data_IF_837407066943
#
_entry.id   IF_837407066943
#
_cell.length_a   1.000
_cell.length_b   1.000
_cell.length_c   1.000
_cell.angle_alpha   90.00
_cell.angle_beta   90.00
_cell.angle_gamma   90.00
#
_symmetry.space_group_name_H-M   'P 1'
#
loop_
_entity.id
_entity.type
_entity.pdbx_description
1 polymer ?
#
# COMPACT_ATOMS: atom_id res chain seq x y z
N UNK A 1 1.64 5.00 -42.78
CA UNK A 1 2.29 4.40 -41.36
C UNK A 1 3.29 4.08 -41.94
N UNK A 2 4.33 5.28 -41.16
CA UNK A 2 6.20 5.30 -41.50
C UNK A 2 6.56 3.92 -40.52
N UNK A 3 7.06 2.49 -40.98
CA UNK A 3 7.76 2.19 -40.28
C UNK A 3 8.90 2.45 -39.14
N UNK A 4 9.01 2.87 -38.13
CA UNK A 4 10.04 3.59 -37.19
C UNK A 4 11.41 2.68 -37.01
N UNK A 5 11.37 1.81 -37.34
CA UNK A 5 12.48 1.01 -37.65
C UNK A 5 13.26 1.33 -39.12
N UNK A 6 12.41 1.63 -39.94
CA UNK A 6 13.37 2.73 -41.64
C UNK A 6 13.22 4.02 -41.37
N UNK A 7 13.09 4.49 -40.38
CA UNK A 7 14.24 6.23 -40.29
C UNK A 7 14.87 6.53 -40.52
N UNK A 8 16.08 6.86 -41.46
CA UNK A 8 17.11 6.88 -41.18
C UNK A 8 17.69 7.29 -39.85
N UNK A 9 16.91 8.76 -38.98
CA UNK A 9 17.63 8.95 -37.89
C UNK A 9 17.13 8.65 -36.34
N UNK A 10 16.48 7.86 -36.59
CA UNK A 10 15.95 7.32 -34.73
C UNK A 10 15.94 5.79 -34.85
N UNK A 11 15.67 4.89 -36.44
CA UNK A 11 15.30 3.74 -36.37
C UNK A 11 16.62 2.72 -35.82
N UNK A 12 17.60 3.09 -35.65
CA UNK A 12 18.37 2.98 -34.77
C UNK A 12 17.82 1.97 -33.36
N UNK A 13 17.15 3.04 -32.61
CA UNK A 13 16.52 2.90 -31.49
C UNK A 13 15.43 1.92 -31.55
N UNK A 14 14.49 1.76 -32.30
CA UNK A 14 13.74 1.07 -32.69
C UNK A 14 13.82 -0.85 -33.14
N UNK A 15 14.83 -0.98 -33.69
CA UNK A 15 15.56 -1.87 -34.32
C UNK A 15 15.28 -3.00 -33.54
N UNK A 16 16.15 -2.87 -32.20
CA UNK A 16 15.92 -4.06 -31.30
C UNK A 16 14.55 -4.17 -30.45
N UNK A 17 13.65 -3.41 -30.51
CA UNK A 17 12.12 -3.05 -29.62
C UNK A 17 11.46 -4.37 -29.96
N UNK A 18 11.05 -5.00 -28.76
CA UNK A 18 9.82 -5.73 -29.57
C UNK A 18 8.45 -5.20 -29.94
N UNK A 19 7.94 -6.02 -30.82
CA UNK A 19 6.74 -5.44 -31.84
C UNK A 19 5.49 -5.79 -30.99
N UNK A 20 5.55 -6.48 -30.25
CA UNK A 20 4.13 -6.60 -29.58
C UNK A 20 3.97 -5.80 -28.44
N UNK A 21 3.10 -5.02 -27.45
CA UNK A 21 2.48 -4.83 -26.38
C UNK A 21 2.96 -5.34 -25.47
N UNK A 22 3.00 -6.51 -25.05
CA UNK A 22 3.32 -7.62 -23.86
C UNK A 22 4.53 -7.68 -23.74
N UNK A 23 5.07 -7.60 -24.96
CA UNK A 23 6.82 -7.96 -24.81
C UNK A 23 7.58 -6.41 -24.36
N UNK A 24 6.97 -5.79 -24.37
CA UNK A 24 6.97 -4.66 -23.88
C UNK A 24 6.79 -4.49 -22.29
N UNK A 25 6.37 -5.16 -21.58
CA UNK A 25 5.95 -4.98 -20.18
C UNK A 25 6.97 -5.57 -18.99
N UNK A 26 8.27 -6.71 -19.89
CA UNK A 26 9.24 -6.70 -19.00
C UNK A 26 10.21 -6.18 -19.52
N UNK A 27 10.73 -4.28 -19.39
CA UNK A 27 11.58 -3.87 -19.25
C UNK A 27 13.55 -4.11 -19.26
N UNK A 28 13.39 -5.57 -18.54
CA UNK A 28 14.77 -6.45 -18.32
C UNK A 28 15.04 -6.95 -19.28
N UNK A 29 14.75 -7.23 -21.17
CA UNK A 29 14.44 -7.28 -22.06
C UNK A 29 15.19 -6.31 -22.69
N UNK A 30 15.19 -5.32 -22.47
CA UNK A 30 15.85 -3.87 -22.66
C UNK A 30 16.89 -3.51 -22.12
N UNK A 31 17.00 -3.88 -21.21
CA UNK A 31 18.72 -4.30 -20.47
C UNK A 31 18.36 -2.68 -19.33
N UNK A 32 17.28 -2.66 -18.64
CA UNK A 32 16.53 -1.90 -17.54
C UNK A 32 16.27 -2.84 -16.24
N UNK A 33 16.62 -2.65 -15.08
CA UNK A 33 15.94 -3.10 -13.65
C UNK A 33 15.68 -1.88 -13.09
N UNK A 34 14.89 -2.29 -12.01
CA UNK A 34 14.36 -1.41 -11.14
C UNK A 34 14.39 -2.39 -9.85
N UNK A 35 14.93 -1.31 -8.68
CA UNK A 35 14.63 -1.98 -7.10
C UNK A 35 13.24 -1.74 -6.54
N UNK A 36 13.12 -2.79 -6.52
CA UNK A 36 11.73 -3.35 -5.55
C UNK A 36 11.59 -3.23 -3.97
N UNK A 37 11.47 -2.16 -2.91
CA UNK A 37 11.62 -2.03 -1.75
C UNK A 37 9.86 -2.30 -0.98
N UNK A 38 10.38 -2.96 -0.01
CA UNK A 38 9.39 -3.25 1.35
C UNK A 38 7.80 -3.52 0.68
N UNK A 39 6.87 -3.47 0.81
CA UNK A 39 5.80 -4.51 0.19
C UNK A 39 5.44 -4.76 -0.94
N UNK A 40 5.66 -3.87 -1.89
CA UNK A 40 5.97 -4.00 -3.67
C UNK A 40 7.26 -5.01 -4.05
N UNK A 41 8.50 -5.18 -2.71
CA UNK A 41 9.20 -6.33 -3.08
C UNK A 41 8.78 -7.43 -2.21
N UNK A 42 7.85 -7.52 -0.81
CA UNK A 42 7.25 -8.88 -0.94
C UNK A 42 6.31 -9.37 -1.94
N UNK A 43 5.54 -8.16 -2.44
CA UNK A 43 4.39 -8.71 -3.65
C UNK A 43 4.89 -9.09 -4.60
N UNK A 44 6.40 -8.84 -5.06
CA UNK A 44 6.55 -9.02 -6.35
C UNK A 44 7.47 -10.39 -6.13
N UNK A 45 7.92 -10.85 -4.60
CA UNK A 45 9.04 -12.11 -4.67
C UNK A 45 7.49 -13.22 -4.03
N UNK A 46 6.13 -12.80 -3.84
CA UNK A 46 5.26 -13.58 -2.79
C UNK A 46 3.85 -13.84 -3.95
N UNK A 47 4.24 -13.77 -5.09
CA UNK A 47 2.86 -13.32 -6.30
C UNK A 47 2.05 -14.56 -5.85
N UNK A 48 2.43 -15.66 -5.36
CA UNK A 48 2.04 -16.85 -5.36
C UNK A 48 0.65 -16.88 -3.78
N UNK A 49 0.64 -16.03 -2.97
CA UNK A 49 0.35 -15.62 -2.02
C UNK A 49 -0.62 -14.53 -2.25
N UNK A 50 -0.74 -13.31 -3.02
CA UNK A 50 -1.54 -12.67 -3.03
C UNK A 50 -2.44 -13.40 -3.89
N UNK A 51 -3.92 -12.86 -3.31
CA UNK A 51 -5.12 -13.19 -3.94
C UNK A 51 -5.44 -12.66 -5.33
N UNK A 52 -5.45 -13.32 -6.35
CA UNK A 52 -6.00 -12.91 -7.76
C UNK A 52 -5.12 -11.50 -8.28
N UNK A 53 -3.97 -12.04 -9.45
CA UNK A 53 -4.21 -12.16 -10.85
C UNK A 53 -4.04 -13.21 -11.49
N UNK A 54 -4.97 -13.27 -12.85
CA UNK A 54 -4.95 -14.33 -13.41
C UNK A 54 -3.62 -14.74 -13.86
N UNK A 55 -3.13 -16.05 -13.22
CA UNK A 55 -1.69 -16.29 -13.74
C UNK A 55 -1.82 -16.82 -15.57
N UNK A 56 -1.46 -15.49 -16.27
CA UNK A 56 -0.86 -16.11 -17.95
C UNK A 56 -0.17 -17.13 -17.53
N UNK A 57 -0.45 -18.24 -17.97
CA UNK A 57 0.54 -19.55 -18.29
C UNK A 57 2.10 -18.84 -18.81
N UNK A 58 3.17 -19.22 -17.82
CA UNK A 58 4.50 -18.56 -17.93
C UNK A 58 4.77 -19.93 -19.00
N UNK A 59 4.53 -19.87 -20.22
CA UNK A 59 5.39 -20.54 -21.12
C UNK A 59 6.31 -19.52 -21.21
N UNK A 60 6.15 -18.49 -21.03
CA UNK A 60 7.13 -17.46 -21.52
C UNK A 60 8.44 -18.27 -20.78
N UNK A 61 9.33 -18.90 -21.49
CA UNK A 61 10.42 -19.34 -21.48
C UNK A 61 11.01 -18.14 -20.64
N UNK A 62 11.66 -18.70 -19.39
CA UNK A 62 12.81 -17.45 -19.07
C UNK A 62 14.16 -17.43 -19.79
N UNK A 63 13.47 -16.04 -20.74
CA UNK A 63 14.51 -15.60 -21.42
C UNK A 63 15.76 -15.08 -21.09
N UNK A 64 16.71 -15.38 -21.19
CA UNK A 64 18.30 -15.27 -20.44
C UNK A 64 17.92 -13.59 -20.29
N UNK A 65 17.65 -13.01 -19.38
CA UNK A 65 17.85 -11.77 -18.91
C UNK A 65 19.43 -11.52 -18.56
N UNK A 66 20.02 -10.61 -19.02
CA UNK A 66 21.46 -10.44 -17.99
C UNK A 66 20.97 -9.82 -16.59
N UNK A 67 19.87 -9.15 -16.93
CA UNK A 67 19.59 -8.05 -15.67
C UNK A 67 18.38 -8.25 -15.35
N UNK A 68 18.38 -8.42 -14.03
CA UNK A 68 17.16 -8.96 -12.65
C UNK A 68 17.09 -7.46 -12.24
N UNK A 69 15.42 -7.86 -11.30
CA UNK A 69 14.89 -6.72 -10.59
C UNK A 69 15.70 -6.76 -9.10
N UNK A 70 16.17 -5.69 -8.13
CA UNK A 70 16.30 -6.15 -7.17
C UNK A 70 16.13 -6.01 -6.17
N UNK A 71 15.48 -7.11 -5.49
CA UNK A 71 14.26 -6.99 -4.59
C UNK A 71 14.53 -6.91 -3.08
N UNK A 72 14.06 -6.01 -2.77
CA UNK A 72 14.59 -5.77 -0.99
C UNK A 72 12.96 -6.24 -0.16
N UNK A 73 12.84 -6.90 0.77
CA UNK A 73 11.17 -6.89 0.89
C UNK A 73 11.30 -6.31 2.43
N UNK A 74 10.52 -5.90 3.21
CA UNK A 74 9.46 -5.72 4.19
C UNK A 74 10.81 -6.66 5.62
N UNK A 75 11.80 -6.11 6.01
CA UNK A 75 13.04 -6.60 6.91
C UNK A 75 12.86 -5.93 8.24
N UNK A 76 12.28 -4.68 8.23
CA UNK A 76 12.78 -3.38 9.89
C UNK A 76 11.45 -4.48 10.67
N UNK A 77 11.78 -4.73 11.74
CA UNK A 77 10.87 -4.85 12.85
C UNK A 77 9.70 -4.56 13.32
N UNK A 78 9.85 -2.85 12.99
CA UNK A 78 8.77 -2.13 13.21
C UNK A 78 7.67 -2.19 12.09
N UNK A 79 8.25 -2.28 10.62
CA UNK A 79 7.61 -2.84 9.58
C UNK A 79 6.45 -4.30 9.73
N UNK A 80 7.30 -5.24 10.39
CA UNK A 80 7.17 -6.38 10.44
C UNK A 80 5.69 -6.55 11.89
N UNK A 81 5.92 -5.71 12.48
CA UNK A 81 5.22 -5.30 13.44
C UNK A 81 3.99 -4.87 13.24
N UNK A 82 3.80 -3.94 12.62
CA UNK A 82 2.40 -3.28 11.85
C UNK A 82 1.47 -4.25 10.92
N UNK A 83 2.53 -4.66 10.08
CA UNK A 83 1.66 -6.03 9.18
C UNK A 83 1.36 -6.87 10.03
N UNK A 84 1.95 -7.34 11.20
CA UNK A 84 0.90 -8.46 11.95
C UNK A 84 0.06 -8.15 12.70
N UNK A 85 -0.12 -6.70 13.24
CA UNK A 85 -1.17 -6.01 14.13
C UNK A 85 -2.26 -5.67 12.63
N UNK A 86 -2.22 -5.36 11.28
CA UNK A 86 -2.99 -5.65 9.99
C UNK A 86 -3.78 -6.91 10.04
N UNK A 87 -2.71 -7.86 9.97
CA UNK A 87 -3.03 -9.50 10.16
C UNK A 87 -3.77 -9.51 11.00
N UNK A 88 -3.84 -9.24 12.38
CA UNK A 88 -4.28 -10.11 13.16
C UNK A 88 -6.09 -9.08 13.25
N UNK A 89 -5.96 -7.55 13.22
CA UNK A 89 -7.32 -7.12 12.68
C UNK A 89 -8.24 -7.78 11.69
N UNK A 90 -7.36 -8.18 10.75
CA UNK A 90 -8.52 -9.05 9.44
C UNK A 90 -8.66 -10.33 10.15
N UNK A 91 -7.86 -10.83 10.91
CA UNK A 91 -8.55 -12.40 11.57
C UNK A 91 -9.99 -11.88 12.76
N UNK A 92 -9.83 -11.06 13.50
CA UNK A 92 -10.84 -10.63 14.34
C UNK A 92 -11.86 -10.14 13.22
N UNK A 93 -11.61 -9.31 12.24
CA UNK A 93 -12.78 -8.89 11.30
C UNK A 93 -13.80 -10.20 10.95
N UNK A 94 -12.71 -11.03 10.30
CA UNK A 94 -13.13 -12.01 9.73
C UNK A 94 -14.06 -12.82 10.70
N UNK A 95 -13.83 -12.95 12.39
CA UNK A 95 -14.27 -13.76 13.27
C UNK A 95 -15.79 -13.09 13.57
N UNK A 96 -15.94 -11.66 12.89
CA UNK A 96 -16.70 -10.69 13.41
C UNK A 96 -17.80 -10.87 12.36
N UNK A 97 -17.26 -11.54 11.01
CA UNK A 97 -18.22 -11.47 9.72
C UNK A 97 -17.98 -9.86 9.01
N UNK A 98 -16.95 -9.12 9.67
CA UNK A 98 -16.70 -8.16 8.49
C UNK A 98 -16.36 -8.11 7.18
N UNK A 99 -16.26 -7.50 6.11
CA UNK A 99 -15.66 -7.49 5.17
C UNK A 99 -14.40 -6.71 4.75
N UNK A 100 -13.20 -7.66 3.81
CA UNK A 100 -12.10 -7.00 3.93
C UNK A 100 -12.08 -5.24 3.84
N UNK A 101 -12.83 -4.87 3.11
CA UNK A 101 -12.93 -3.36 3.05
C UNK A 101 -13.40 -2.20 4.37
N UNK A 102 -14.45 -3.16 5.43
CA UNK A 102 -14.46 -2.69 6.62
C UNK A 102 -13.49 -3.06 7.68
N UNK A 103 -12.53 -4.37 7.43
CA UNK A 103 -11.45 -4.12 8.09
C UNK A 103 -10.40 -3.31 7.66
N UNK A 104 -10.23 -2.72 6.83
CA UNK A 104 -9.42 -1.59 6.13
C UNK A 104 -9.44 -0.61 6.98
N UNK A 105 -11.46 -0.20 7.04
CA UNK A 105 -11.77 1.20 7.45
C UNK A 105 -11.03 1.14 9.31
N UNK A 106 -11.73 0.28 9.80
CA UNK A 106 -11.33 -0.21 11.24
C UNK A 106 -9.30 -0.16 11.92
N UNK A 107 -8.55 -1.19 10.59
CA UNK A 107 -7.04 -0.88 11.37
C UNK A 107 -7.27 1.11 10.64
N UNK A 108 -7.68 1.69 9.69
CA UNK A 108 -7.80 3.09 9.75
C UNK A 108 -7.50 3.96 10.98
N UNK A 109 -9.16 3.26 11.89
CA UNK A 109 -9.70 4.45 12.58
C UNK A 109 -8.80 3.60 13.95
N UNK A 110 -8.07 2.45 14.19
CA UNK A 110 -7.19 2.05 15.18
C UNK A 110 -5.59 2.81 15.05
N UNK A 111 -5.66 2.68 13.57
CA UNK A 111 -3.71 3.55 13.61
C UNK A 111 -4.00 4.97 14.08
N UNK A 112 -5.06 5.59 13.53
CA UNK A 112 -5.36 7.18 13.95
C UNK A 112 -5.39 7.24 15.56
N UNK A 113 -6.35 6.75 15.93
CA UNK A 113 -6.02 6.35 17.62
C UNK A 113 -5.25 6.36 18.05
N UNK A 114 -4.47 5.13 17.84
CA UNK A 114 -3.08 4.90 18.05
C UNK A 114 -1.85 6.34 18.36
N UNK A 115 -1.85 7.20 16.75
CA UNK A 115 -1.10 8.00 16.37
C UNK A 115 -1.66 9.32 17.35
N UNK A 116 -2.89 9.09 18.30
CA UNK A 116 -3.15 10.25 18.60
C UNK A 116 -2.66 10.29 20.13
N UNK A 117 -3.01 9.43 20.56
CA UNK A 117 -3.02 9.22 21.77
C UNK A 117 -1.47 8.65 22.05
N UNK A 118 -0.52 8.26 21.27
CA UNK A 118 0.06 7.56 21.88
C UNK A 118 1.82 8.07 20.95
N UNK A 119 1.62 8.93 19.77
CA UNK A 119 2.66 9.25 19.47
C UNK A 119 2.93 10.61 19.78
N UNK A 120 4.06 11.10 19.23
CA UNK A 120 3.98 12.87 19.54
C UNK A 120 3.62 13.60 18.36
N UNK A 121 2.62 14.55 18.78
CA UNK A 121 1.69 15.06 17.96
C UNK A 121 0.62 15.25 18.65
N UNK A 122 -0.11 15.75 17.96
CA UNK A 122 -1.82 15.85 17.87
C UNK A 122 -2.37 15.90 16.38
N UNK A 123 -3.56 15.49 15.83
CA UNK A 123 -3.97 15.40 14.89
C UNK A 123 -5.22 16.67 15.00
N UNK A 124 -4.98 17.65 14.40
CA UNK A 124 -5.67 18.33 14.05
C UNK A 124 -6.05 19.15 12.67
N UNK A 125 -7.36 20.30 12.51
CA UNK A 125 -7.25 20.19 11.36
C UNK A 125 -6.40 21.32 10.76
N UNK A 126 -6.62 21.58 9.48
CA UNK A 126 -6.00 23.18 8.92
C UNK A 126 -6.19 24.27 9.35
N UNK A 127 -5.18 24.94 9.56
CA UNK A 127 -5.38 26.47 10.38
C UNK A 127 -6.48 27.21 8.86
N UNK A 128 -7.02 28.23 9.78
CA UNK A 128 -8.06 28.82 8.88
C UNK A 128 -7.79 29.93 8.03
N UNK A 129 -6.29 30.41 7.87
CA UNK A 129 -5.51 30.77 6.57
C UNK A 129 -4.57 30.06 5.68
N UNK A 130 -4.79 28.27 6.14
CA UNK A 130 -4.46 27.65 4.82
C UNK A 130 -5.97 27.55 3.96
N UNK A 131 -6.85 27.08 5.07
CA UNK A 131 -7.97 27.05 4.58
C UNK A 131 -8.39 27.96 3.22
N UNK A 132 -8.18 29.38 3.36
CA UNK A 132 -8.73 30.13 2.99
C UNK A 132 -7.91 30.50 1.57
N UNK A 133 -6.22 30.31 1.96
CA UNK A 133 -5.40 29.90 1.10
C UNK A 133 -5.54 29.28 -0.60
N UNK A 134 -6.34 28.13 0.27
CA UNK A 134 -6.17 26.53 -0.60
C UNK A 134 -7.48 26.67 -0.72
N UNK A 135 -8.54 27.21 -0.72
CA UNK A 135 -9.88 27.01 -0.76
C UNK A 135 -10.02 25.70 -0.16
N UNK A 136 -9.92 25.03 0.90
CA UNK A 136 -10.14 23.81 1.54
C UNK A 136 -11.62 24.26 2.38
N UNK A 137 -12.73 24.10 1.66
CA UNK A 137 -14.08 24.10 2.61
C UNK A 137 -13.93 23.21 3.86
N UNK A 138 -13.54 21.80 3.31
CA UNK A 138 -14.06 20.75 4.61
C UNK A 138 -12.99 20.46 6.21
N UNK A 139 -13.53 19.47 6.72
CA UNK A 139 -11.98 19.37 7.87
C UNK A 139 -11.02 18.57 7.21
N UNK A 140 -9.76 18.41 7.58
CA UNK A 140 -8.72 17.43 7.61
C UNK A 140 -9.33 16.02 7.20
N UNK A 141 -9.40 14.89 6.48
CA UNK A 141 -10.06 14.13 6.46
C UNK A 141 -9.40 13.08 7.94
N UNK A 142 -8.60 13.13 8.50
CA UNK A 142 -8.00 12.27 9.89
C UNK A 142 -8.77 12.92 11.00
N UNK A 143 -8.69 14.60 11.00
CA UNK A 143 -9.17 14.90 11.77
C UNK A 143 -10.51 14.59 12.31
N UNK A 144 -11.46 14.92 10.58
CA UNK A 144 -13.04 14.54 10.56
C UNK A 144 -13.26 12.72 11.08
N UNK A 145 -12.46 11.99 10.67
CA UNK A 145 -12.14 10.21 11.30
C UNK A 145 -12.17 10.64 13.04
N UNK A 146 -11.15 10.99 13.53
CA UNK A 146 -11.21 11.10 14.81
C UNK A 146 -12.31 11.79 15.95
N UNK A 147 -12.75 13.15 15.11
CA UNK A 147 -13.99 13.50 15.17
C UNK A 147 -15.38 12.55 15.81
N UNK A 148 -15.52 11.95 14.37
CA UNK A 148 -16.47 10.82 14.19
C UNK A 148 -16.40 9.42 15.20
N UNK A 149 -14.99 9.42 15.32
CA UNK A 149 -14.81 8.45 16.73
C UNK A 149 -15.10 8.56 18.09
N UNK A 150 -14.59 9.92 18.43
CA UNK A 150 -14.74 10.36 19.75
C UNK A 150 -16.38 10.81 20.18
N UNK A 151 -17.12 11.20 18.93
CA UNK A 151 -18.44 11.70 19.32
C UNK A 151 -19.23 10.46 19.01
N UNK A 152 -18.59 9.24 19.34
CA UNK A 152 -19.67 7.74 18.58
C UNK A 152 -20.21 7.60 17.51
N UNK A 153 -20.48 8.33 16.47
CA UNK A 153 -21.08 8.12 15.18
C UNK A 153 -20.46 7.75 14.80
N UNK A 154 -19.15 6.98 14.58
CA UNK A 154 -18.28 6.09 13.86
C UNK A 154 -17.11 5.38 14.53
N UNK A 155 -17.71 4.77 15.51
CA UNK A 155 -16.84 3.68 16.55
C UNK A 155 -15.82 2.55 15.63
N UNK A 156 -15.02 2.49 16.96
CA UNK A 156 -13.92 0.82 16.35
C UNK A 156 -15.05 -0.43 16.30
N UNK A 157 -15.15 -0.88 15.58
CA UNK A 157 -16.12 -2.33 15.66
C UNK A 157 -15.46 -3.80 15.90
N UNK A 158 -14.20 -3.28 15.73
CA UNK A 158 -13.25 -4.47 16.02
C UNK A 158 -12.89 -4.90 17.57
N UNK A 159 -13.61 -6.00 18.07
CA UNK A 159 -13.90 -6.37 19.27
C UNK A 159 -12.23 -6.41 19.81
N UNK A 160 -11.67 -5.99 21.21
CA UNK A 160 -10.65 -6.29 21.49
C UNK A 160 -9.31 -5.46 20.73
N UNK A 161 -9.73 -4.26 20.51
CA UNK A 161 -9.08 -3.40 19.30
C UNK A 161 -7.58 -2.59 20.10
N UNK A 162 -7.79 -2.80 21.18
CA UNK A 162 -7.45 -1.82 22.36
C UNK A 162 -6.18 -3.01 23.02
N UNK A 163 -6.48 -4.00 23.35
CA UNK A 163 -5.74 -5.09 23.32
C UNK A 163 -4.15 -5.49 22.31
N UNK A 164 -5.35 -5.36 21.10
CA UNK A 164 -4.06 -5.37 20.09
C UNK A 164 -3.45 -4.25 19.88
N UNK A 165 -4.03 -2.99 20.11
CA UNK A 165 -2.50 -1.69 20.26
C UNK A 165 -2.19 -1.63 21.05
N UNK A 166 -2.27 -2.44 22.78
CA UNK A 166 -1.23 -2.59 23.46
C UNK A 166 -0.22 -3.67 22.94
N UNK A 167 -0.95 -4.96 22.56
CA UNK A 167 -0.01 -6.04 22.84
C UNK A 167 1.45 -5.54 21.60
N UNK A 168 0.82 -4.54 20.63
CA UNK A 168 1.93 -4.43 19.20
C UNK A 168 2.78 -3.18 19.17
N UNK A 169 1.80 -1.93 19.95
CA UNK A 169 2.13 -0.84 19.81
C UNK A 169 2.89 -0.50 21.42
N UNK A 170 2.76 -1.39 22.53
CA UNK A 170 2.31 -0.72 23.80
C UNK A 170 1.99 0.59 24.12
N UNK A 171 0.93 0.82 23.52
CA UNK A 171 0.28 1.74 23.14
C UNK A 171 -1.43 1.56 24.06
N UNK A 172 -1.71 1.61 25.71
CA UNK A 172 -3.08 1.86 26.21
C UNK A 172 -3.86 2.93 25.91
N UNK A 173 -4.65 2.62 25.04
CA UNK A 173 -5.64 3.71 24.16
C UNK A 173 -6.68 3.25 25.03
N UNK A 174 -7.55 4.95 24.90
CA UNK A 174 -8.46 5.12 25.83
C UNK A 174 -9.76 5.53 25.38
N UNK A 175 -9.83 6.25 24.03
CA UNK A 175 -10.92 6.32 23.25
C UNK A 175 -11.54 5.67 23.34
N UNK A 176 -13.08 5.32 23.33
CA UNK A 176 -13.94 4.13 23.03
C UNK A 176 -14.26 4.37 21.79
#
# INVERSE_FOLDING_TARGET
SIDAEQDPLVGRFFKDLPKQYWELTDVRSLGYSFELKGLLGDMYSKCDASTQVRRLNDNATTANHTIDNIVRPVVRAENLNHLAFEDQVYLQASRQNLTRAEADDEINKITLVMHEECMPGSIQDFSPVFKTKWHVAEMEPSFALLQSIKSGENPIKIEGWEALTLDYFNCNTTTP
#
